data_IF_556027775954
#
_entry.id   IF_556027775954
#
_cell.length_a   1.000
_cell.length_b   1.000
_cell.length_c   1.000
_cell.angle_alpha   90.00
_cell.angle_beta   90.00
_cell.angle_gamma   90.00
#
_symmetry.space_group_name_H-M   'P 1'
#
loop_
_entity.id
_entity.type
_entity.pdbx_description
1 polymer ?
#
# COMPACT_ATOMS: atom_id res chain seq x y z
N UNK A 1 -25.57 -35.26 -7.51
CA UNK A 1 -25.07 -34.43 -8.47
C UNK A 1 -23.48 -34.52 -8.22
N UNK A 2 -22.88 -35.11 -8.93
CA UNK A 2 -21.11 -34.91 -8.51
C UNK A 2 -20.71 -33.64 -9.87
N UNK A 3 -19.80 -33.04 -9.23
CA UNK A 3 -19.04 -31.62 -9.98
C UNK A 3 -17.93 -32.52 -10.86
N UNK A 4 -18.03 -32.33 -11.84
CA UNK A 4 -16.82 -32.57 -12.28
C UNK A 4 -15.81 -31.99 -12.39
N UNK A 5 -14.46 -32.21 -12.30
CA UNK A 5 -13.46 -31.11 -12.30
C UNK A 5 -12.70 -30.75 -13.48
N UNK A 6 -13.26 -29.44 -13.74
CA UNK A 6 -12.79 -28.75 -14.43
C UNK A 6 -11.42 -28.94 -15.03
N UNK A 7 -10.71 -29.90 -15.90
CA UNK A 7 -9.52 -29.72 -16.53
C UNK A 7 -8.92 -28.61 -16.93
N UNK A 8 -8.20 -27.65 -16.14
CA UNK A 8 -7.64 -26.52 -16.56
C UNK A 8 -6.73 -26.79 -17.77
N UNK A 9 -7.09 -26.42 -18.96
CA UNK A 9 -5.97 -26.28 -20.18
C UNK A 9 -4.94 -25.58 -20.19
N UNK A 10 -3.55 -26.36 -20.38
CA UNK A 10 -2.00 -25.34 -20.07
C UNK A 10 -2.77 -24.19 -20.42
N UNK A 11 -2.85 -23.53 -21.88
CA UNK A 11 -3.16 -22.87 -22.56
C UNK A 11 -4.04 -21.75 -21.86
N UNK A 12 -5.06 -22.05 -21.06
CA UNK A 12 -5.98 -20.93 -20.23
C UNK A 12 -4.49 -20.53 -19.04
N UNK A 13 -3.83 -21.45 -18.27
CA UNK A 13 -2.75 -20.94 -16.81
C UNK A 13 -1.66 -20.04 -17.42
N UNK A 14 -1.78 -20.45 -18.99
CA UNK A 14 -0.47 -19.67 -19.84
C UNK A 14 -1.24 -17.75 -19.94
N UNK A 15 -2.29 -18.16 -20.30
CA UNK A 15 -3.03 -16.77 -20.76
C UNK A 15 -3.46 -15.88 -19.32
N UNK A 16 -3.77 -17.10 -18.40
CA UNK A 16 -3.58 -15.74 -17.06
C UNK A 16 -2.48 -15.56 -16.21
N UNK A 17 -1.31 -16.30 -16.13
CA UNK A 17 -0.21 -15.57 -16.17
C UNK A 17 0.04 -14.60 -16.89
N UNK A 18 0.37 -14.55 -18.23
CA UNK A 18 0.64 -13.66 -19.09
C UNK A 18 0.06 -12.20 -18.90
N UNK A 19 -1.51 -12.13 -18.22
CA UNK A 19 -2.23 -11.50 -17.43
C UNK A 19 -1.98 -10.62 -16.42
N UNK A 20 -1.64 -11.47 -15.38
CA UNK A 20 -1.09 -10.66 -14.18
C UNK A 20 0.25 -10.62 -13.83
N UNK A 21 1.00 -10.85 -15.23
CA UNK A 21 2.52 -10.52 -15.09
C UNK A 21 1.98 -8.53 -16.01
N UNK A 22 1.17 -9.02 -16.86
CA UNK A 22 1.13 -7.52 -17.58
C UNK A 22 0.55 -6.31 -16.97
N UNK A 23 -0.42 -7.14 -15.82
CA UNK A 23 -1.25 -5.77 -14.63
C UNK A 23 -0.24 -5.61 -13.81
N UNK A 24 0.88 -6.70 -12.86
CA UNK A 24 1.66 -6.33 -12.91
C UNK A 24 2.65 -5.47 -12.32
N UNK A 25 2.88 -5.84 -14.20
CA UNK A 25 4.21 -4.29 -14.89
C UNK A 25 3.34 -3.12 -14.42
N UNK A 26 2.26 -2.89 -15.05
CA UNK A 26 1.47 -1.92 -15.00
C UNK A 26 1.22 -1.03 -14.10
N UNK A 27 0.94 -2.00 -12.82
CA UNK A 27 0.85 -1.32 -11.61
C UNK A 27 2.13 -0.93 -11.04
N UNK A 28 3.66 -1.61 -11.31
CA UNK A 28 4.53 -1.47 -10.48
C UNK A 28 5.43 -0.44 -11.56
N UNK A 29 5.35 -0.41 -12.77
CA UNK A 29 5.84 0.51 -13.39
C UNK A 29 5.99 1.64 -13.11
N UNK A 30 4.62 2.50 -12.75
CA UNK A 30 4.51 4.34 -12.26
C UNK A 30 5.47 4.27 -11.05
N UNK A 31 5.62 3.07 -10.68
CA UNK A 31 6.06 3.37 -8.65
C UNK A 31 7.85 3.14 -9.12
N UNK A 32 7.80 2.18 -9.95
CA UNK A 32 9.61 2.76 -10.40
C UNK A 32 10.10 3.83 -11.55
N UNK A 33 9.17 4.47 -12.12
CA UNK A 33 9.25 6.02 -12.75
C UNK A 33 9.85 6.67 -11.91
N UNK A 34 8.70 6.75 -10.03
CA UNK A 34 8.99 7.50 -8.97
C UNK A 34 10.30 7.21 -8.62
N UNK A 35 10.76 5.80 -8.46
CA UNK A 35 11.91 6.02 -7.19
C UNK A 35 13.33 5.93 -8.22
N UNK A 36 13.16 5.98 -9.63
CA UNK A 36 14.10 6.20 -11.32
C UNK A 36 14.21 7.61 -11.14
N UNK A 37 13.39 8.51 -10.63
CA UNK A 37 13.51 9.86 -10.85
C UNK A 37 14.47 10.48 -9.78
N UNK A 38 13.58 9.78 -8.91
CA UNK A 38 14.90 10.37 -7.41
C UNK A 38 16.47 9.97 -7.66
N UNK A 39 16.94 9.04 -8.11
CA UNK A 39 17.81 8.21 -8.31
C UNK A 39 18.60 9.14 -9.10
N UNK A 40 18.76 9.58 -10.35
CA UNK A 40 18.76 10.17 -11.71
C UNK A 40 18.76 11.92 -11.26
N UNK A 41 17.85 11.99 -10.20
CA UNK A 41 17.71 13.91 -9.88
C UNK A 41 18.71 13.77 -8.39
N UNK A 42 19.46 13.09 -8.00
CA UNK A 42 19.95 13.21 -7.14
C UNK A 42 20.64 14.18 -6.02
N UNK A 43 21.20 14.71 -7.34
CA UNK A 43 21.72 16.29 -6.78
C UNK A 43 20.83 16.94 -6.00
N UNK A 44 19.62 17.00 -7.08
CA UNK A 44 18.64 18.40 -7.27
C UNK A 44 17.28 17.83 -5.88
N UNK A 45 17.22 16.80 -5.92
CA UNK A 45 16.77 16.15 -4.17
C UNK A 45 17.61 16.48 -2.76
N UNK A 46 18.57 16.22 -2.80
CA UNK A 46 19.83 16.62 -2.09
C UNK A 46 19.66 18.66 -1.81
N UNK A 47 19.75 19.12 -2.94
CA UNK A 47 19.62 20.50 -2.78
C UNK A 47 18.40 20.78 -2.21
N UNK A 48 17.39 20.29 -2.85
CA UNK A 48 15.84 20.95 -2.39
C UNK A 48 15.67 20.52 -1.00
N UNK A 49 15.92 19.09 -0.76
CA UNK A 49 14.92 18.74 0.41
C UNK A 49 15.95 19.06 1.74
N UNK A 50 17.56 18.99 1.84
CA UNK A 50 18.61 19.07 2.62
C UNK A 50 19.09 19.93 2.64
N UNK A 51 19.78 20.57 1.60
CA UNK A 51 20.63 21.53 1.85
C UNK A 51 20.00 22.57 0.96
N UNK A 52 19.07 23.20 1.69
CA UNK A 52 18.57 24.43 0.48
C UNK A 52 18.94 25.50 0.87
N UNK A 53 19.32 26.48 -0.13
CA UNK A 53 20.17 27.78 -0.12
C UNK A 53 19.60 28.94 1.26
N UNK A 54 17.81 28.82 1.17
CA UNK A 54 16.86 29.80 1.66
C UNK A 54 17.08 28.90 3.12
N UNK A 55 16.55 27.51 3.23
CA UNK A 55 15.66 27.39 3.87
C UNK A 55 15.97 26.08 4.80
N UNK A 56 17.65 25.83 4.31
CA UNK A 56 18.53 25.02 4.89
C UNK A 56 17.90 23.30 5.45
N UNK A 57 17.54 22.57 5.96
CA UNK A 57 17.23 21.82 6.59
C UNK A 57 15.61 21.47 6.81
N UNK A 58 14.98 22.26 6.83
CA UNK A 58 13.71 22.42 7.34
C UNK A 58 12.58 21.87 6.84
N UNK A 59 12.84 21.22 5.57
CA UNK A 59 12.06 20.57 4.49
C UNK A 59 12.28 19.02 4.92
N UNK A 60 13.55 18.52 5.05
CA UNK A 60 13.97 17.02 5.28
C UNK A 60 12.97 17.03 7.35
N UNK A 61 13.14 18.18 7.97
CA UNK A 61 12.62 18.06 9.28
C UNK A 61 11.28 18.19 9.36
N UNK A 62 10.65 18.62 8.54
CA UNK A 62 9.30 18.54 7.78
C UNK A 62 8.57 17.25 7.55
N UNK A 63 9.52 16.51 6.73
CA UNK A 63 9.27 15.42 6.05
C UNK A 63 9.05 14.64 7.64
N UNK A 64 9.93 14.22 7.87
CA UNK A 64 9.96 13.56 9.23
C UNK A 64 8.84 13.84 10.45
N UNK A 65 8.47 14.91 10.78
CA UNK A 65 7.72 15.72 11.45
C UNK A 65 6.24 15.01 10.65
N UNK A 66 6.18 14.96 9.89
CA UNK A 66 4.91 14.90 9.14
C UNK A 66 4.67 13.01 9.17
N UNK A 67 6.06 12.17 8.84
CA UNK A 67 5.48 10.87 8.76
C UNK A 67 5.31 10.54 9.88
N UNK A 68 6.36 10.70 10.81
CA UNK A 68 5.85 10.35 12.46
C UNK A 68 4.62 10.38 12.71
N UNK A 69 4.02 11.71 12.52
CA UNK A 69 2.29 12.00 13.16
C UNK A 69 1.77 11.09 12.15
N UNK A 70 1.97 10.67 10.88
CA UNK A 70 0.80 10.15 10.51
C UNK A 70 0.91 8.36 10.61
N UNK A 71 2.50 7.95 11.12
CA UNK A 71 2.67 6.68 12.04
C UNK A 71 1.84 6.47 13.06
N UNK A 72 2.11 7.50 14.06
CA UNK A 72 1.27 8.25 15.49
C UNK A 72 -0.34 7.51 14.87
N UNK A 73 -0.80 8.13 14.13
CA UNK A 73 -2.31 8.47 14.03
C UNK A 73 -2.65 7.07 13.22
N UNK A 74 -2.20 6.59 12.19
CA UNK A 74 -1.99 4.98 11.71
C UNK A 74 -2.47 3.70 12.60
N UNK A 75 -1.07 4.33 13.69
CA UNK A 75 -1.00 3.04 14.85
C UNK A 75 -2.74 2.90 15.49
N UNK A 76 -2.90 4.65 16.22
CA UNK A 76 -3.91 4.89 17.00
C UNK A 76 -5.06 4.08 16.26
N UNK A 77 -5.15 4.48 15.07
CA UNK A 77 -6.67 4.31 14.45
C UNK A 77 -6.59 2.64 14.30
N UNK A 78 -5.27 2.03 14.03
CA UNK A 78 -5.52 0.84 13.57
C UNK A 78 -6.00 -0.42 15.19
N UNK A 79 -5.37 0.34 16.46
CA UNK A 79 -5.82 -0.30 17.62
C UNK A 79 -7.63 0.35 18.04
N UNK A 80 -7.62 1.48 17.47
CA UNK A 80 -9.03 1.69 17.99
C UNK A 80 -10.08 0.57 16.74
N UNK A 81 -9.30 0.41 15.95
CA UNK A 81 -10.48 -0.56 14.93
C UNK A 81 -10.71 -2.40 15.41
N UNK A 82 -9.48 -2.36 15.88
CA UNK A 82 -9.41 -4.02 16.22
C UNK A 82 -10.00 -3.97 17.97
N UNK A 83 -9.20 -2.43 19.04
CA UNK A 83 -10.54 -3.09 20.14
C UNK A 83 -11.90 -2.95 19.85
N UNK A 84 -12.37 -1.95 18.96
CA UNK A 84 -13.77 -1.83 19.06
C UNK A 84 -14.35 -2.89 17.56
N UNK A 85 -13.67 -3.53 16.38
CA UNK A 85 -14.14 -3.76 15.56
C UNK A 85 -13.89 -5.58 15.41
N UNK A 86 -13.50 -5.68 16.23
CA UNK A 86 -12.94 -7.25 16.95
C UNK A 86 -14.12 -7.50 17.57
N UNK A 87 -14.93 -6.67 18.62
CA UNK A 87 -15.64 -7.74 19.67
C UNK A 87 -16.85 -6.95 18.75
N UNK A 88 -17.38 -5.99 17.86
CA UNK A 88 -18.33 -6.01 17.29
C UNK A 88 -18.50 -7.06 15.96
N UNK A 89 -17.81 -7.31 15.64
CA UNK A 89 -17.73 -8.56 14.63
C UNK A 89 -17.80 -9.75 15.11
N UNK A 90 -17.37 -10.12 16.33
CA UNK A 90 -18.13 -11.02 16.90
C UNK A 90 -19.22 -11.12 17.37
N UNK A 91 -20.15 -10.06 18.13
CA UNK A 91 -21.27 -10.38 18.21
C UNK A 91 -22.19 -10.02 17.16
N UNK A 92 -21.86 -9.76 16.45
CA UNK A 92 -22.45 -9.68 14.56
C UNK A 92 -22.73 -11.39 13.81
N UNK A 93 -21.05 -11.91 14.28
CA UNK A 93 -20.93 -12.88 13.89
C UNK A 93 -22.06 -14.00 14.67
N UNK A 94 -21.86 -14.11 15.91
CA UNK A 94 -22.59 -15.19 16.64
C UNK A 94 -24.03 -14.66 16.95
N UNK A 95 -24.43 -13.66 17.74
CA UNK A 95 -25.35 -13.45 18.14
C UNK A 95 -26.32 -12.60 16.93
N UNK A 96 -27.89 -13.83 17.11
CA UNK A 96 -28.85 -13.13 16.01
C UNK A 96 -29.20 -12.09 16.42
N UNK A 97 -29.32 -10.69 15.81
CA UNK A 97 -30.18 -9.62 16.65
C UNK A 97 -31.62 -9.85 16.04
N UNK A 98 -32.55 -9.19 16.97
CA UNK A 98 -33.98 -8.97 16.77
C UNK A 98 -33.96 -8.03 15.76
N UNK A 99 -34.13 -7.93 14.89
CA UNK A 99 -34.55 -7.49 13.54
C UNK A 99 -36.07 -6.63 13.38
#
# INVERSE_FOLDING_TARGET
>A
MTARPKKIDVSSKIVVSCTLVAFMIFVILPTFYLISYVFLRWDEVWYEVFANPIIGDENWKQIIKVLSFSFRLSLSTVAFDLIFGIPLAYVLARKRFPG
#
